data_IF_090706606960
#
_entry.id   IF_090706606960
#
_cell.length_a   1.000
_cell.length_b   1.000
_cell.length_c   1.000
_cell.angle_alpha   90.00
_cell.angle_beta   90.00
_cell.angle_gamma   90.00
#
_symmetry.space_group_name_H-M   'P 1'
#
loop_
_entity.id
_entity.type
_entity.pdbx_description
1 polymer ?
#
# COMPACT_ATOMS: atom_id res chain seq x y z
N UNK A 1 4.47 3.50 -12.35
CA UNK A 1 3.34 3.61 -11.57
C UNK A 1 4.66 4.36 -10.48
N UNK A 2 3.53 4.93 -9.48
CA UNK A 2 3.91 5.03 -8.31
C UNK A 2 2.76 4.43 -7.14
N UNK A 3 2.93 4.79 -6.01
CA UNK A 3 1.78 4.22 -5.08
C UNK A 3 2.13 4.64 -3.98
N UNK A 4 1.11 5.16 -2.77
CA UNK A 4 0.69 5.60 -1.66
C UNK A 4 0.12 4.12 -0.94
N UNK A 5 0.95 4.02 0.59
CA UNK A 5 0.57 2.96 1.36
C UNK A 5 -0.30 3.79 2.19
N UNK A 6 -1.64 3.25 2.81
CA UNK A 6 -2.28 4.01 3.95
C UNK A 6 -2.49 2.88 4.85
N UNK A 7 -2.78 3.50 5.64
CA UNK A 7 -2.76 2.80 7.34
C UNK A 7 -4.32 3.68 7.74
N UNK A 8 -5.45 3.06 8.10
CA UNK A 8 -6.79 3.72 8.86
C UNK A 8 -6.35 4.99 7.73
N UNK A 9 -6.36 5.05 6.92
CA UNK A 9 -6.62 6.16 5.78
C UNK A 9 -5.53 7.22 5.82
N UNK A 10 -4.68 6.84 6.62
CA UNK A 10 -2.69 7.99 6.79
C UNK A 10 -1.98 7.65 5.81
N UNK A 11 -1.51 8.40 5.21
CA UNK A 11 -0.39 8.25 4.14
C UNK A 11 0.97 7.73 4.98
N UNK A 12 1.30 6.45 5.21
CA UNK A 12 2.67 6.32 6.05
C UNK A 12 3.64 5.98 4.80
N UNK A 13 3.27 5.46 3.80
CA UNK A 13 4.90 5.46 2.95
C UNK A 13 4.22 5.53 1.40
N UNK A 14 5.50 5.96 0.86
CA UNK A 14 5.11 5.68 -0.75
C UNK A 14 6.52 5.18 -1.91
N UNK A 15 5.75 4.49 -2.97
CA UNK A 15 6.42 3.67 -3.34
C UNK A 15 6.56 3.62 -4.82
N UNK A 16 7.99 3.72 -5.58
CA UNK A 16 7.68 3.69 -7.28
C UNK A 16 7.99 2.45 -7.55
N UNK A 17 7.42 0.94 -7.44
CA UNK A 17 7.25 -0.22 -7.71
C UNK A 17 6.27 -1.07 -7.01
N UNK A 18 6.02 -2.07 -7.98
CA UNK A 18 5.08 -2.92 -7.57
C UNK A 18 6.25 -3.93 -6.21
N UNK A 19 7.28 -4.23 -6.20
CA UNK A 19 8.12 -4.88 -6.14
C UNK A 19 8.25 -4.33 -4.61
N UNK A 20 8.70 -2.74 -4.59
CA UNK A 20 8.52 -1.97 -3.19
C UNK A 20 7.70 -2.51 -2.04
N UNK A 21 6.65 -2.35 -2.78
CA UNK A 21 4.83 -2.43 -2.26
C UNK A 21 5.22 -3.73 -1.79
N UNK A 22 5.55 -4.87 -2.24
CA UNK A 22 5.42 -6.53 -1.82
C UNK A 22 6.81 -6.35 -1.05
N UNK A 23 7.62 -6.08 -0.94
CA UNK A 23 8.50 -5.83 0.16
C UNK A 23 8.00 -5.01 1.40
N UNK A 24 7.56 -3.65 1.30
CA UNK A 24 6.97 -2.79 2.42
C UNK A 24 5.84 -3.87 3.16
N UNK A 25 4.85 -4.39 2.14
CA UNK A 25 3.95 -5.79 3.01
C UNK A 25 4.70 -6.44 3.36
N UNK A 26 5.25 -7.57 3.17
CA UNK A 26 5.91 -8.50 3.72
C UNK A 26 6.86 -8.14 5.12
N UNK A 27 7.35 -7.30 5.10
CA UNK A 27 7.82 -6.44 6.22
C UNK A 27 6.74 -5.93 7.32
N UNK A 28 5.87 -5.63 6.51
CA UNK A 28 4.50 -4.99 8.11
C UNK A 28 4.41 -5.94 8.44
N UNK A 29 3.75 -7.23 7.82
CA UNK A 29 3.59 -8.21 8.33
C UNK A 29 3.99 -8.94 9.23
N UNK A 30 5.39 -8.75 8.80
CA UNK A 30 6.63 -9.48 9.86
C UNK A 30 6.12 -8.91 10.61
N UNK A 31 6.48 -7.75 11.12
CA UNK A 31 6.58 -6.58 12.35
C UNK A 31 5.71 -6.42 13.15
N UNK A 32 4.75 -6.61 12.50
CA UNK A 32 3.17 -7.24 12.56
C UNK A 32 2.69 -7.73 13.36
N UNK A 33 2.91 -9.13 12.90
CA UNK A 33 2.40 -10.37 13.08
C UNK A 33 1.83 -10.67 14.58
N UNK A 34 1.74 -10.32 15.54
CA UNK A 34 0.93 -10.30 17.11
C UNK A 34 -0.05 -9.08 17.51
N UNK A 35 0.27 -8.52 16.46
CA UNK A 35 -1.08 -7.15 16.49
C UNK A 35 -2.08 -7.13 15.42
N UNK A 36 -1.45 -7.56 14.08
CA UNK A 36 -2.80 -6.98 13.18
C UNK A 36 -1.96 -8.56 11.90
N UNK A 37 -1.84 -9.92 12.01
CA UNK A 37 -1.93 -10.57 11.24
C UNK A 37 -2.53 -10.40 9.59
N UNK A 38 -3.38 -9.96 9.20
CA UNK A 38 -4.08 -9.39 8.14
C UNK A 38 -3.64 -8.14 7.37
N UNK A 39 -3.09 -7.33 7.82
CA UNK A 39 -2.62 -6.30 7.58
C UNK A 39 -4.58 -5.90 7.27
N UNK A 40 -5.60 -5.60 7.78
CA UNK A 40 -6.87 -5.37 7.78
C UNK A 40 -6.98 -3.89 7.00
N UNK A 41 -6.32 -2.71 7.47
CA UNK A 41 -6.42 -1.55 7.38
C UNK A 41 -5.12 -0.72 6.61
N UNK A 42 -4.40 -2.16 5.51
CA UNK A 42 -4.00 -1.57 4.78
C UNK A 42 -4.53 -1.19 3.26
N UNK A 43 -4.48 0.13 3.27
CA UNK A 43 -4.99 0.23 1.51
C UNK A 43 -3.74 0.66 0.65
N UNK A 44 -4.14 0.28 -0.79
CA UNK A 44 -2.80 1.00 -1.63
C UNK A 44 -3.09 1.57 -2.54
N UNK A 45 -3.08 2.98 -2.76
CA UNK A 45 -3.06 4.33 -3.44
C UNK A 45 -2.36 4.18 -4.71
N UNK A 46 -2.89 3.30 -5.85
CA UNK A 46 -1.79 3.48 -7.59
C UNK A 46 -2.13 4.87 -8.19
N UNK A 47 -1.13 5.51 -8.21
CA UNK A 47 -0.72 6.86 -8.09
C UNK A 47 -0.13 6.94 -10.11
N UNK A 48 -1.22 6.78 -10.82
CA UNK A 48 -0.41 7.11 -12.77
C UNK A 48 -1.00 8.45 -12.79
N UNK A 49 0.12 8.86 -13.92
CA UNK A 49 0.10 10.25 -14.38
C UNK A 49 -0.83 10.94 -13.94
N UNK A 50 -2.18 11.10 -14.15
CA UNK A 50 -3.32 11.68 -13.87
C UNK A 50 -3.82 11.92 -12.40
N UNK A 51 -2.97 10.78 -11.37
CA UNK A 51 -3.77 10.91 -9.99
C UNK A 51 -3.40 12.01 -9.07
N UNK A 52 -3.12 12.97 -9.89
CA UNK A 52 -3.03 14.79 -9.28
C UNK A 52 -4.42 15.36 -9.49
N UNK A 53 -5.13 14.72 -10.88
CA UNK A 53 -6.44 15.31 -11.01
C UNK A 53 -7.69 14.59 -10.30
N UNK A 54 -7.55 12.78 -10.33
CA UNK A 54 -7.96 11.97 -9.60
C UNK A 54 -8.10 11.52 -8.56
N UNK A 55 -7.01 11.94 -7.44
CA UNK A 55 -6.47 11.49 -6.55
C UNK A 55 -5.91 10.34 -6.42
N UNK A 56 -6.21 9.42 -7.29
CA UNK A 56 -5.36 8.04 -7.67
C UNK A 56 -6.52 6.85 -7.85
N UNK A 57 -6.27 5.76 -7.65
CA UNK A 57 -7.16 4.22 -7.68
C UNK A 57 -6.93 3.45 -6.43
N UNK A 58 -7.64 3.17 -5.50
CA UNK A 58 -7.43 1.71 -4.44
C UNK A 58 -7.44 0.93 -5.31
N UNK A 59 -6.05 -0.17 -4.93
CA UNK A 59 -5.81 -1.59 -5.46
C UNK A 59 -6.16 -2.11 -4.40
N UNK A 60 -6.48 -3.30 -4.89
CA UNK A 60 -6.33 -4.46 -3.36
C UNK A 60 -5.27 -4.53 -3.30
N UNK A 61 -5.34 -5.31 -2.19
CA UNK A 61 -3.67 -5.39 -1.47
C UNK A 61 -3.23 -6.63 -1.90
N UNK A 62 -4.44 -7.45 -2.31
CA UNK A 62 -4.23 -8.77 -2.75
C UNK A 62 -3.55 -9.28 -3.76
N UNK A 63 -3.55 -8.40 -4.76
CA UNK A 63 -2.46 -7.77 -6.20
C UNK A 63 -1.17 -8.23 -5.86
N UNK A 64 -0.69 -7.93 -4.50
CA UNK A 64 0.30 -7.47 -3.67
C UNK A 64 0.89 -8.63 -3.12
N UNK A 65 0.16 -9.02 -2.52
CA UNK A 65 0.44 -10.62 -1.28
C UNK A 65 1.22 -11.89 -2.43
#
# INVERSE_FOLDING_TARGET
MSYAILLDGERVAHMSSDEAVRAWIAKYREDHAEDDPSAVHLQILERGALAWLVGGKLVDRERFL
#
